data_IF_181096602885
#
_entry.id   IF_181096602885
#
_cell.length_a   1.000
_cell.length_b   1.000
_cell.length_c   1.000
_cell.angle_alpha   90.00
_cell.angle_beta   90.00
_cell.angle_gamma   90.00
#
_symmetry.space_group_name_H-M   'P 1'
#
loop_
_entity.id
_entity.type
_entity.pdbx_description
1 polymer ?
#
# COMPACT_ATOMS: atom_id res chain seq x y z
N UNK A 1 33.79 0.43 31.22
CA UNK A 1 32.79 0.29 30.41
C UNK A 1 31.40 0.74 30.34
N UNK A 2 31.64 1.83 29.20
CA UNK A 2 30.49 2.72 29.27
C UNK A 2 29.30 1.76 28.49
N UNK A 3 28.16 1.34 28.98
CA UNK A 3 26.79 0.90 28.24
C UNK A 3 26.56 1.10 27.15
N UNK A 4 26.81 0.71 26.06
CA UNK A 4 25.64 1.08 24.54
C UNK A 4 24.07 1.11 25.15
N UNK A 5 23.44 2.25 25.26
CA UNK A 5 22.37 2.73 25.19
C UNK A 5 21.63 1.95 23.81
N UNK A 6 20.50 1.21 23.56
CA UNK A 6 19.77 0.54 22.77
C UNK A 6 19.00 1.82 23.05
N UNK A 7 19.35 2.78 21.39
CA UNK A 7 17.94 3.80 21.13
C UNK A 7 16.83 3.32 20.52
N UNK A 8 15.66 2.61 21.86
CA UNK A 8 14.75 2.01 21.51
C UNK A 8 14.06 3.17 20.27
N UNK A 9 13.77 3.40 19.38
CA UNK A 9 13.23 3.89 18.18
C UNK A 9 11.52 4.05 18.29
N UNK A 10 10.85 5.29 18.93
CA UNK A 10 9.50 5.10 18.99
C UNK A 10 8.55 5.52 17.92
N UNK A 11 9.43 4.85 16.23
CA UNK A 11 8.51 4.46 15.85
C UNK A 11 7.12 3.83 15.95
N UNK A 12 6.17 5.17 15.57
CA UNK A 12 4.60 4.40 15.10
C UNK A 12 4.61 3.86 13.68
N UNK A 13 3.52 2.64 13.82
CA UNK A 13 3.51 2.23 12.91
C UNK A 13 1.54 2.42 12.24
N UNK A 14 1.59 1.99 10.95
CA UNK A 14 0.27 2.34 10.50
C UNK A 14 -0.15 0.75 10.48
N UNK A 15 -1.46 0.38 11.11
CA UNK A 15 -1.97 -0.71 11.88
C UNK A 15 -2.33 -1.24 9.91
N UNK A 16 -3.03 -0.72 9.32
CA UNK A 16 -3.13 -0.73 7.55
C UNK A 16 -1.96 -0.89 6.52
N UNK A 17 -1.45 -0.25 6.64
CA UNK A 17 -0.01 -0.38 5.72
C UNK A 17 1.50 -0.86 6.04
N UNK A 18 1.36 -1.27 7.75
CA UNK A 18 2.65 -0.87 8.20
C UNK A 18 3.70 -0.31 8.08
N UNK A 19 3.71 0.67 7.62
CA UNK A 19 4.55 2.19 7.45
C UNK A 19 5.05 2.63 8.82
N UNK A 20 6.16 2.64 8.59
CA UNK A 20 6.68 3.40 10.17
C UNK A 20 6.63 5.27 10.01
N UNK A 21 6.56 5.65 11.00
CA UNK A 21 7.02 7.14 11.00
C UNK A 21 7.60 7.45 12.44
N UNK A 22 8.36 8.34 12.07
CA UNK A 22 9.39 8.69 13.39
C UNK A 22 8.17 9.43 14.47
N UNK A 23 7.17 9.67 14.40
CA UNK A 23 6.17 10.36 14.88
C UNK A 23 4.76 10.21 14.71
N UNK A 24 3.92 10.74 16.03
CA UNK A 24 2.55 10.24 16.27
C UNK A 24 2.01 11.25 15.03
N UNK A 25 2.60 12.45 15.02
CA UNK A 25 1.93 13.56 14.57
C UNK A 25 1.68 13.20 12.81
N UNK A 26 2.66 12.31 12.59
CA UNK A 26 3.05 11.68 10.79
C UNK A 26 2.14 10.86 10.69
N UNK A 27 2.12 9.81 12.09
CA UNK A 27 1.12 8.95 11.83
C UNK A 27 -0.16 9.12 11.61
N UNK A 28 -0.77 10.05 12.49
CA UNK A 28 -1.89 10.60 12.51
C UNK A 28 -2.56 11.27 10.80
N UNK A 29 -1.65 11.99 10.36
CA UNK A 29 -1.59 12.55 9.31
C UNK A 29 -1.60 11.90 8.17
N UNK A 30 -1.33 10.42 8.04
CA UNK A 30 -0.94 9.44 7.51
C UNK A 30 -2.42 8.65 7.55
N UNK A 31 -3.08 8.42 8.56
CA UNK A 31 -4.14 7.70 9.11
C UNK A 31 -5.62 8.51 8.70
N UNK A 32 -5.33 9.47 8.80
CA UNK A 32 -6.44 10.39 7.70
C UNK A 32 -6.33 10.17 6.22
N UNK A 33 -5.80 10.18 5.40
CA UNK A 33 -5.40 9.69 4.10
C UNK A 33 -5.96 8.17 4.27
N UNK A 34 -5.36 6.88 5.00
CA UNK A 34 -5.84 5.69 4.98
C UNK A 34 -7.56 5.36 5.36
N UNK A 35 -7.95 6.39 6.12
CA UNK A 35 -9.63 6.66 6.25
C UNK A 35 -10.02 6.95 5.71
N UNK A 36 -9.69 7.68 4.34
CA UNK A 36 -10.29 8.34 3.46
C UNK A 36 -10.98 7.46 2.53
N UNK A 37 -9.76 6.68 2.27
CA UNK A 37 -9.71 5.71 0.53
C UNK A 37 -9.89 4.20 1.25
N UNK A 38 -9.80 3.60 2.64
CA UNK A 38 -10.01 2.57 2.63
C UNK A 38 -11.12 2.07 3.81
N UNK A 39 -12.51 3.07 3.69
CA UNK A 39 -13.63 2.55 4.16
C UNK A 39 -13.78 1.03 3.15
N UNK A 40 -14.13 0.15 4.14
CA UNK A 40 -15.13 -0.87 3.46
C UNK A 40 -16.17 -1.09 3.74
N UNK A 41 -17.20 -1.02 3.03
CA UNK A 41 -18.39 -1.01 2.70
C UNK A 41 -18.69 -2.82 3.58
N UNK A 42 -19.56 -3.12 4.65
CA UNK A 42 -19.90 -4.00 4.93
C UNK A 42 -20.45 -4.70 4.04
N UNK A 43 -19.59 -5.96 3.71
CA UNK A 43 -20.54 -6.89 2.17
C UNK A 43 -19.47 -7.17 1.35
N UNK A 44 -18.68 -7.62 1.59
CA UNK A 44 -17.60 -7.77 0.54
C UNK A 44 -17.39 -9.52 0.39
N UNK A 45 -18.00 -10.02 -0.26
CA UNK A 45 -17.80 -11.77 -0.75
C UNK A 45 -16.43 -11.93 -0.71
N UNK A 46 -16.15 -13.12 -0.56
CA UNK A 46 -14.56 -14.07 -0.87
C UNK A 46 -14.83 -14.46 -2.19
N UNK A 47 -13.54 -13.19 -2.65
CA UNK A 47 -13.46 -13.57 -4.28
C UNK A 47 -12.35 -14.67 -4.47
N UNK A 48 -13.07 -15.92 -5.63
CA UNK A 48 -11.86 -16.80 -6.10
C UNK A 48 -10.79 -16.29 -6.29
N UNK A 49 -9.65 -17.48 -5.35
CA UNK A 49 -8.23 -16.86 -5.61
C UNK A 49 -7.69 -16.89 -6.69
N UNK A 50 -8.34 -17.45 -8.27
CA UNK A 50 -7.86 -17.20 -9.25
C UNK A 50 -8.10 -16.18 -10.26
N UNK A 51 -9.24 -15.24 -9.51
CA UNK A 51 -9.56 -14.08 -9.64
C UNK A 51 -8.80 -13.11 -9.46
N UNK A 52 -7.91 -12.72 -8.25
CA UNK A 52 -7.38 -11.98 -7.51
C UNK A 52 -5.67 -12.64 -8.16
N UNK A 53 -4.80 -13.53 -8.66
CA UNK A 53 -4.10 -14.24 -9.28
C UNK A 53 -4.01 -13.42 -10.24
N UNK A 54 -5.61 -13.46 -11.69
CA UNK A 54 -5.32 -12.54 -12.50
C UNK A 54 -4.91 -11.34 -12.85
N UNK A 55 -5.66 -10.78 -11.30
CA UNK A 55 -5.76 -9.03 -11.58
C UNK A 55 -4.54 -8.78 -11.06
N UNK A 56 -3.68 -9.42 -10.15
CA UNK A 56 -2.33 -9.43 -9.79
C UNK A 56 -1.48 -8.97 -11.36
N UNK A 57 -1.35 -10.08 -12.35
CA UNK A 57 -0.90 -9.66 -13.17
C UNK A 57 -1.32 -8.87 -14.08
N UNK A 58 -2.26 -8.36 -14.07
CA UNK A 58 -3.11 -7.44 -14.97
C UNK A 58 -2.48 -6.31 -14.47
N UNK A 59 -2.26 -6.16 -13.08
CA UNK A 59 -1.54 -5.00 -12.72
C UNK A 59 0.18 -4.90 -12.70
N UNK A 60 0.68 -6.02 -12.95
CA UNK A 60 1.82 -6.23 -13.41
C UNK A 60 1.97 -5.51 -14.68
N UNK A 61 1.58 -6.31 -15.84
CA UNK A 61 1.55 -5.71 -16.68
C UNK A 61 0.91 -4.43 -17.33
N UNK A 62 0.12 -3.41 -16.54
CA UNK A 62 -0.12 -1.86 -16.63
C UNK A 62 1.79 -1.22 -16.04
N UNK A 63 1.55 -1.66 -15.42
CA UNK A 63 3.47 -0.76 -14.55
C UNK A 63 4.01 -0.91 -15.59
N UNK A 64 4.32 -2.25 -16.37
CA UNK A 64 5.47 -2.84 -17.25
C UNK A 64 5.43 -1.76 -18.33
N UNK A 65 3.93 -1.49 -19.48
CA UNK A 65 3.84 -0.81 -19.98
C UNK A 65 4.13 0.51 -19.55
N UNK A 66 4.29 1.32 -18.22
CA UNK A 66 4.82 2.65 -17.84
C UNK A 66 6.18 2.74 -17.76
N UNK A 67 6.87 1.64 -17.43
CA UNK A 67 8.20 1.32 -17.55
C UNK A 67 9.00 0.98 -18.79
N UNK A 68 9.44 1.97 -19.48
CA UNK A 68 10.42 1.94 -20.56
C UNK A 68 11.88 1.26 -20.11
N UNK A 69 12.20 0.39 -20.77
CA UNK A 69 13.10 -0.22 -20.68
C UNK A 69 14.54 0.61 -20.25
N UNK A 70 14.93 1.67 -21.01
CA UNK A 70 16.17 2.31 -20.81
C UNK A 70 16.31 3.46 -20.47
N UNK A 71 15.63 4.25 -19.51
CA UNK A 71 15.74 5.42 -18.97
C UNK A 71 16.33 5.74 -17.91
N UNK A 72 17.18 6.77 -17.70
CA UNK A 72 18.16 6.61 -16.50
C UNK A 72 17.77 7.22 -15.49
N UNK A 73 16.60 8.35 -15.60
CA UNK A 73 15.39 8.80 -14.62
C UNK A 73 14.41 8.63 -14.76
N UNK A 74 13.48 7.95 -14.29
CA UNK A 74 11.85 8.34 -14.72
C UNK A 74 11.59 8.74 -13.30
N UNK A 75 10.78 10.07 -13.59
CA UNK A 75 10.54 10.77 -12.29
C UNK A 75 9.20 9.71 -12.22
N UNK A 76 8.14 9.76 -11.12
CA UNK A 76 6.85 9.41 -10.19
C UNK A 76 5.97 9.32 -11.68
N UNK A 77 5.66 8.15 -12.02
CA UNK A 77 4.54 7.30 -13.14
C UNK A 77 3.03 7.61 -11.94
N UNK A 78 2.18 7.28 -12.82
CA UNK A 78 0.96 7.14 -12.32
C UNK A 78 0.24 6.48 -13.34
N UNK A 79 -0.29 5.73 -13.32
CA UNK A 79 -1.44 4.80 -13.94
C UNK A 79 -2.41 4.41 -12.98
N UNK A 80 -3.99 4.35 -13.75
CA UNK A 80 -5.30 4.28 -12.99
C UNK A 80 -5.89 2.98 -13.25
N UNK A 81 -6.83 1.78 -13.33
CA UNK A 81 -7.52 0.78 -13.53
C UNK A 81 -8.54 0.96 -12.86
N UNK A 82 -9.51 0.53 -13.44
CA UNK A 82 -10.92 0.18 -12.49
C UNK A 82 -10.90 -0.92 -11.55
N UNK A 83 -11.70 -1.03 -11.04
CA UNK A 83 -11.37 -2.32 -10.18
C UNK A 83 -12.75 -2.63 -8.98
N UNK A 84 -12.83 -3.31 -8.87
CA UNK A 84 -14.10 -4.32 -7.98
C UNK A 84 -13.39 -3.78 -6.37
N UNK A 85 -14.29 -2.89 -5.66
CA UNK A 85 -14.11 -2.90 -4.30
C UNK A 85 -13.71 -3.90 -2.84
N UNK A 86 -13.93 -5.66 -3.72
CA UNK A 86 -13.53 -6.26 -3.15
C UNK A 86 -12.54 -7.11 -4.03
N UNK A 87 -11.84 -6.89 -4.90
CA UNK A 87 -10.42 -6.69 -5.29
C UNK A 87 -9.32 -5.87 -4.88
N UNK A 88 -9.60 -5.17 -4.70
CA UNK A 88 -8.71 -3.95 -3.97
C UNK A 88 -8.29 -4.17 -2.72
N UNK A 89 -9.64 -4.84 -1.67
CA UNK A 89 -9.22 -5.04 -0.19
C UNK A 89 -8.97 -6.93 -0.58
N UNK A 90 -9.28 -7.21 -1.21
CA UNK A 90 -8.64 -9.09 -1.43
C UNK A 90 -6.70 -8.67 -1.81
N UNK A 91 -6.38 -7.77 -2.52
CA UNK A 91 -4.87 -7.57 -2.71
C UNK A 91 -3.95 -6.64 -1.97
N UNK A 92 -4.64 -5.54 -1.34
CA UNK A 92 -4.16 -4.60 -1.00
C UNK A 92 -4.51 -4.21 0.59
N UNK A 93 -5.32 -5.60 1.21
CA UNK A 93 -5.85 -5.17 2.65
C UNK A 93 -5.95 -4.09 3.18
N UNK A 94 -6.47 -2.81 2.78
CA UNK A 94 -6.79 -1.97 3.40
C UNK A 94 -5.95 -0.44 2.95
#
# INVERSE_FOLDING_TARGET
>A
MPSATLSQSNNSTCSTCKKEFKNSKGLARHQQNVRKYNKRHQEIDELPVNTVVEFKQILVAEIHKKLPLNFRSMGKKLFSIPCPESIFFSIFAG
#
